data_IF_877960881296
#
_entry.id   IF_877960881296
#
_cell.length_a   1.000
_cell.length_b   1.000
_cell.length_c   1.000
_cell.angle_alpha   90.00
_cell.angle_beta   90.00
_cell.angle_gamma   90.00
#
_symmetry.space_group_name_H-M   'P 1'
#
loop_
_entity.id
_entity.type
_entity.pdbx_description
1 polymer ?
#
# COMPACT_ATOMS: atom_id res chain seq x y z
N UNK A 1 -16.10 -42.20 -42.44
CA UNK A 1 -16.30 -41.26 -41.72
C UNK A 1 -16.67 -41.03 -40.48
N UNK A 2 -16.97 -42.25 -40.16
CA UNK A 2 -17.55 -42.13 -38.24
C UNK A 2 -16.16 -41.72 -37.18
N UNK A 3 -14.67 -41.76 -37.66
CA UNK A 3 -13.43 -41.63 -37.11
C UNK A 3 -12.95 -40.27 -37.55
N UNK A 4 -13.49 -39.71 -38.67
CA UNK A 4 -12.94 -38.10 -39.30
C UNK A 4 -14.06 -37.23 -37.99
N UNK A 5 -15.27 -37.61 -38.10
CA UNK A 5 -16.22 -36.73 -37.28
C UNK A 5 -15.77 -36.48 -36.08
N UNK A 6 -14.97 -37.81 -35.35
CA UNK A 6 -14.85 -38.06 -33.94
C UNK A 6 -13.56 -37.23 -34.27
N UNK A 7 -12.49 -37.29 -34.57
CA UNK A 7 -11.34 -36.19 -34.65
C UNK A 7 -11.59 -35.14 -34.89
N UNK A 8 -12.39 -34.57 -35.08
CA UNK A 8 -12.75 -33.01 -35.32
C UNK A 8 -13.65 -32.67 -33.82
N UNK A 9 -14.37 -33.34 -33.81
CA UNK A 9 -14.83 -33.20 -32.37
C UNK A 9 -13.81 -32.64 -31.26
N UNK A 10 -12.92 -33.89 -31.27
CA UNK A 10 -11.93 -34.02 -29.98
C UNK A 10 -10.84 -32.65 -30.09
N UNK A 11 -10.68 -31.89 -31.80
CA UNK A 11 -10.17 -30.79 -31.53
C UNK A 11 -10.67 -29.36 -31.20
N UNK A 12 -12.35 -29.37 -31.13
CA UNK A 12 -13.06 -28.51 -30.96
C UNK A 12 -13.49 -28.38 -29.42
N UNK A 13 -12.81 -29.63 -29.18
CA UNK A 13 -12.51 -29.24 -26.95
C UNK A 13 -11.10 -28.92 -26.76
N UNK A 14 -10.48 -28.90 -27.46
CA UNK A 14 -9.12 -28.18 -26.94
C UNK A 14 -9.12 -27.06 -27.55
N UNK A 15 -9.91 -26.02 -28.33
CA UNK A 15 -10.19 -24.44 -28.33
C UNK A 15 -10.71 -24.05 -27.81
N UNK A 16 -11.26 -24.85 -26.60
CA UNK A 16 -11.93 -24.28 -25.56
C UNK A 16 -11.04 -23.31 -23.91
N UNK A 17 -10.99 -22.14 -24.24
CA UNK A 17 -10.62 -21.45 -23.01
C UNK A 17 -9.10 -21.54 -22.63
N UNK A 18 -8.57 -20.32 -23.45
CA UNK A 18 -7.42 -19.58 -22.99
C UNK A 18 -8.20 -18.46 -22.69
N UNK A 19 -9.26 -18.03 -22.08
CA UNK A 19 -9.59 -16.69 -21.62
C UNK A 19 -9.12 -16.80 -20.60
N UNK A 20 -7.33 -15.67 -20.84
CA UNK A 20 -6.45 -15.64 -19.82
C UNK A 20 -7.08 -14.92 -18.23
N UNK A 21 -7.06 -15.83 -17.36
CA UNK A 21 -6.96 -14.57 -16.28
C UNK A 21 -6.77 -13.71 -16.32
N UNK A 22 -7.35 -12.34 -15.81
CA UNK A 22 -6.90 -11.23 -15.64
C UNK A 22 -5.76 -11.10 -14.66
N UNK A 23 -4.66 -10.32 -14.89
CA UNK A 23 -3.16 -10.88 -13.84
C UNK A 23 -4.42 -10.08 -12.75
N UNK A 24 -3.84 -11.13 -11.71
CA UNK A 24 -4.14 -10.97 -10.55
C UNK A 24 -3.08 -9.28 -10.11
N UNK A 25 -4.20 -8.43 -9.95
CA UNK A 25 -3.00 -7.18 -9.51
C UNK A 25 -2.91 -7.10 -7.75
N UNK A 26 -1.23 -6.29 -7.66
CA UNK A 26 -1.24 -7.35 -6.43
C UNK A 26 -0.33 -5.61 -5.48
N UNK A 27 -0.07 -5.89 -4.76
CA UNK A 27 1.33 -4.99 -4.03
C UNK A 27 1.68 -5.76 -3.15
N UNK A 28 2.67 -5.88 -2.69
CA UNK A 28 3.96 -7.05 -1.60
C UNK A 28 5.07 -5.66 -1.07
N UNK A 29 6.11 -5.94 -0.30
CA UNK A 29 7.27 -6.09 0.07
C UNK A 29 8.10 -5.90 -1.06
N UNK A 30 8.59 -5.16 -1.59
CA UNK A 30 9.78 -5.27 -2.85
C UNK A 30 10.81 -6.13 -2.42
N UNK A 31 10.91 -7.22 -3.26
CA UNK A 31 12.48 -8.49 -3.57
C UNK A 31 13.33 -7.52 -4.11
N UNK A 32 14.24 -7.09 -2.88
CA UNK A 32 15.37 -6.51 -3.72
C UNK A 32 16.97 -7.01 -3.44
N UNK A 33 17.38 -6.87 -5.45
CA UNK A 33 18.97 -8.04 -5.16
C UNK A 33 19.82 -7.23 -4.55
N UNK A 34 21.27 -7.74 -4.14
CA UNK A 34 21.92 -7.30 -3.09
C UNK A 34 22.69 -6.12 -3.59
N UNK A 35 22.52 -5.56 -5.15
CA UNK A 35 23.16 -4.06 -5.19
C UNK A 35 21.73 -3.00 -4.92
N UNK A 36 20.70 -3.34 -5.10
CA UNK A 36 19.59 -2.56 -4.57
C UNK A 36 19.53 -2.28 -2.94
N UNK A 37 19.92 -3.61 -2.87
CA UNK A 37 19.28 -3.52 -1.03
C UNK A 37 20.80 -2.28 -0.63
N UNK A 38 22.08 -3.17 -0.92
CA UNK A 38 23.43 -1.72 -0.65
C UNK A 38 22.59 -0.48 -0.97
N UNK A 39 22.33 -0.06 -2.16
CA UNK A 39 22.26 1.70 -2.26
C UNK A 39 20.84 1.87 -1.20
N UNK A 40 19.69 1.20 -0.83
CA UNK A 40 18.90 1.23 -0.35
C UNK A 40 19.16 1.67 1.28
N UNK A 41 20.47 0.99 1.89
CA UNK A 41 21.02 0.53 3.18
C UNK A 41 21.45 2.34 3.12
N UNK A 42 22.22 2.92 1.72
CA UNK A 42 23.45 4.06 1.94
C UNK A 42 21.99 5.18 2.24
N UNK A 43 20.89 5.03 1.48
CA UNK A 43 19.82 6.05 1.56
C UNK A 43 19.21 6.10 2.80
N UNK A 44 19.49 5.10 4.05
CA UNK A 44 18.41 4.99 5.04
C UNK A 44 17.54 4.40 5.13
N UNK A 45 17.34 3.40 3.64
CA UNK A 45 15.71 2.42 4.01
C UNK A 45 16.25 1.36 5.05
N UNK A 46 17.02 1.27 6.22
CA UNK A 46 17.09 -0.23 6.74
C UNK A 46 15.98 0.32 8.12
N UNK A 47 15.65 1.17 8.38
CA UNK A 47 14.59 1.69 9.70
C UNK A 47 13.65 2.20 9.02
N UNK A 48 13.71 3.36 8.15
CA UNK A 48 12.48 4.17 8.14
C UNK A 48 12.07 4.44 6.77
N UNK A 49 12.79 3.39 6.01
CA UNK A 49 11.66 3.29 4.49
C UNK A 49 11.60 1.58 3.93
N UNK A 50 10.07 1.95 3.54
CA UNK A 50 9.80 0.56 2.78
C UNK A 50 8.71 0.63 1.91
N UNK A 51 9.56 -0.08 1.17
CA UNK A 51 9.60 -0.41 -0.68
C UNK A 51 8.65 -1.47 -0.92
N UNK A 52 7.75 -1.25 -1.84
CA UNK A 52 6.56 -2.29 -2.21
C UNK A 52 6.48 -2.08 -3.91
N UNK A 53 6.52 -3.40 -4.21
CA UNK A 53 6.29 -3.72 -5.75
C UNK A 53 5.20 -3.43 -5.93
N UNK A 54 4.59 -3.22 -6.98
CA UNK A 54 2.97 -2.73 -7.30
C UNK A 54 2.78 -3.48 -8.70
N UNK A 55 2.11 -4.41 -9.19
CA UNK A 55 1.88 -4.98 -10.41
C UNK A 55 -0.09 -4.33 -10.46
N UNK A 56 -0.49 -4.11 -11.86
CA UNK A 56 -1.40 -3.75 -11.85
C UNK A 56 -1.46 -4.29 -13.54
N UNK A 57 -3.31 -4.12 -13.74
CA UNK A 57 -3.96 -4.72 -15.04
C UNK A 57 -3.33 -3.64 -16.26
N UNK A 58 -2.80 -2.33 -16.05
CA UNK A 58 -2.77 -1.68 -16.54
C UNK A 58 -3.74 -0.18 -17.25
N UNK A 59 -4.97 -0.56 -16.84
CA UNK A 59 -5.74 0.17 -16.44
C UNK A 59 -6.25 0.92 -15.53
N UNK A 60 -5.21 0.75 -14.26
CA UNK A 60 -5.24 1.74 -13.74
C UNK A 60 -4.66 3.44 -13.95
N UNK A 61 -5.37 4.53 -13.79
CA UNK A 61 -5.28 6.10 -13.92
C UNK A 61 -4.40 6.58 -13.23
N UNK A 62 -4.89 5.85 -11.95
CA UNK A 62 -4.54 6.82 -10.01
C UNK A 62 -3.57 6.16 -9.05
N UNK A 63 -3.35 6.34 -8.63
CA UNK A 63 -2.57 5.96 -7.22
C UNK A 63 -2.78 7.13 -6.05
N UNK A 64 -3.49 6.98 -5.38
CA UNK A 64 -3.61 8.31 -4.02
C UNK A 64 -3.22 7.43 -2.89
N UNK A 65 -2.29 8.01 -2.02
CA UNK A 65 -1.93 7.73 -0.75
C UNK A 65 -2.72 8.47 0.64
N UNK A 66 -3.58 7.52 1.32
CA UNK A 66 -4.11 8.42 2.46
C UNK A 66 -3.59 8.24 3.73
N UNK A 67 -3.84 9.24 4.74
CA UNK A 67 -3.00 9.17 6.33
C UNK A 67 -4.58 9.10 6.91
N UNK A 68 -4.31 8.37 7.71
CA UNK A 68 -5.94 8.56 8.70
C UNK A 68 -5.23 8.63 10.04
N UNK A 69 -6.08 9.32 11.07
CA UNK A 69 -6.02 9.01 12.50
C UNK A 69 -7.77 8.15 13.08
N UNK A 70 -7.39 7.49 13.73
CA UNK A 70 -8.27 6.87 14.62
C UNK A 70 -8.57 8.06 15.47
N UNK A 71 -10.52 8.04 15.27
CA UNK A 71 -11.03 9.43 16.48
C UNK A 71 -12.21 8.43 16.49
N UNK A 72 -12.76 7.91 17.92
CA UNK A 72 -13.86 7.88 18.38
C UNK A 72 -14.34 6.81 17.24
N UNK A 73 -13.43 5.68 17.66
CA UNK A 73 -13.41 4.62 16.70
C UNK A 73 -13.77 4.20 15.19
N UNK A 74 -13.43 5.69 14.91
CA UNK A 74 -13.39 5.69 13.23
C UNK A 74 -12.19 6.41 12.77
N UNK A 75 -12.27 6.02 11.20
CA UNK A 75 -11.08 6.65 10.68
C UNK A 75 -11.14 8.01 9.90
N UNK A 76 -10.72 9.15 10.75
CA UNK A 76 -10.76 10.34 9.86
C UNK A 76 -9.74 10.71 9.03
N UNK A 77 -9.61 11.10 7.85
CA UNK A 77 -8.55 11.24 6.89
C UNK A 77 -7.97 12.79 7.77
N UNK A 78 -6.82 12.48 7.91
CA UNK A 78 -5.77 13.57 7.79
C UNK A 78 -5.38 14.48 6.60
N UNK A 79 -4.73 14.09 6.27
CA UNK A 79 -4.58 14.00 4.37
C UNK A 79 -5.18 13.62 3.46
N UNK A 80 -5.75 14.21 2.55
CA UNK A 80 -5.87 13.02 1.39
C UNK A 80 -5.23 13.26 0.48
N UNK A 81 -3.99 12.62 0.25
CA UNK A 81 -2.52 12.73 0.49
C UNK A 81 -2.57 12.83 -1.05
N UNK A 82 -0.99 12.70 -1.72
CA UNK A 82 -0.77 13.24 -2.85
C UNK A 82 -1.91 11.71 -4.01
N UNK A 83 -2.15 12.46 -5.16
CA UNK A 83 -2.75 11.35 -6.19
C UNK A 83 -1.27 11.57 -7.28
N UNK A 84 -1.28 10.55 -7.94
CA UNK A 84 -0.24 10.06 -8.61
C UNK A 84 -1.18 9.77 -10.25
N UNK A 85 -1.11 10.19 -10.98
CA UNK A 85 -1.75 9.93 -12.30
C UNK A 85 -0.48 9.12 -12.88
N UNK A 86 -1.12 7.91 -13.46
CA UNK A 86 -0.43 6.64 -14.21
C UNK A 86 -0.64 6.77 -15.04
N UNK A 87 0.47 6.35 -16.03
CA UNK A 87 0.03 6.49 -17.49
C UNK A 87 -0.90 4.76 -18.23
N UNK A 88 -1.36 4.71 -19.43
CA UNK A 88 -2.04 3.91 -19.94
C UNK A 88 -1.26 2.63 -19.73
N UNK A 89 -1.87 1.68 -19.75
CA UNK A 89 -0.70 -0.22 -20.20
C UNK A 89 0.45 -0.13 -18.70
N UNK A 90 0.62 1.02 -18.17
CA UNK A 90 1.72 0.49 -16.79
C UNK A 90 1.56 -0.46 -16.54
N UNK A 91 2.43 -1.33 -15.78
CA UNK A 91 1.44 -2.86 -15.26
C UNK A 91 2.36 -3.24 -13.89
N UNK A 92 3.85 -2.46 -14.05
CA UNK A 92 4.68 -3.05 -13.03
C UNK A 92 5.08 -1.34 -12.31
N UNK A 93 5.28 -1.42 -11.52
CA UNK A 93 5.86 -0.23 -10.42
C UNK A 93 6.10 -0.36 -9.38
N UNK A 94 6.77 0.41 -8.54
CA UNK A 94 7.71 0.24 -7.13
C UNK A 94 7.30 1.61 -6.34
N UNK A 95 6.61 1.35 -5.30
CA UNK A 95 6.35 2.45 -4.12
C UNK A 95 7.12 2.65 -3.20
N UNK A 96 7.86 3.70 -2.51
CA UNK A 96 8.30 3.72 -1.10
C UNK A 96 7.79 4.73 -0.52
N UNK A 97 7.38 4.27 0.78
CA UNK A 97 7.12 5.37 2.10
C UNK A 97 8.32 5.70 2.97
N UNK A 98 8.71 6.62 3.70
CA UNK A 98 9.70 7.11 4.60
C UNK A 98 8.85 8.02 5.98
N UNK A 99 9.11 7.74 6.49
CA UNK A 99 8.26 8.35 7.45
C UNK A 99 8.96 7.76 9.17
N UNK A 100 9.50 8.84 10.52
CA UNK A 100 9.26 8.30 11.72
C UNK A 100 8.06 8.75 12.40
N UNK A 101 7.34 9.94 12.33
CA UNK A 101 6.06 9.73 12.52
C UNK A 101 5.03 10.21 11.54
N UNK A 102 3.64 9.44 11.55
CA UNK A 102 2.65 9.81 10.71
C UNK A 102 2.34 11.59 10.80
N UNK A 103 2.43 11.85 12.05
CA UNK A 103 1.56 12.72 12.05
C UNK A 103 2.87 14.31 11.48
N UNK A 104 4.16 13.90 11.61
CA UNK A 104 4.81 14.62 11.17
C UNK A 104 5.64 14.79 9.64
N UNK A 105 6.41 14.35 9.35
CA UNK A 105 6.64 14.43 8.22
C UNK A 105 7.01 12.92 7.42
N UNK A 106 6.53 13.05 6.54
CA UNK A 106 6.34 11.40 5.72
C UNK A 106 6.81 11.51 4.24
N UNK A 107 7.60 10.80 3.41
CA UNK A 107 7.90 11.02 1.82
C UNK A 107 7.09 10.04 1.08
N UNK A 108 6.71 9.98 -0.02
CA UNK A 108 6.50 8.94 -0.88
C UNK A 108 7.40 9.47 -1.98
N UNK A 109 7.25 7.99 -2.75
CA UNK A 109 7.90 8.23 -4.37
C UNK A 109 7.28 7.07 -5.11
N UNK A 110 6.69 7.33 -6.09
CA UNK A 110 5.65 6.08 -7.07
C UNK A 110 6.69 6.06 -8.32
N UNK A 111 6.86 4.73 -8.70
CA UNK A 111 7.57 4.79 -10.19
C UNK A 111 6.77 3.80 -10.77
N UNK A 112 6.67 4.26 -11.91
CA UNK A 112 6.41 3.26 -12.88
C UNK A 112 6.66 3.24 -14.35
N UNK A 113 7.22 2.41 -15.22
CA UNK A 113 8.09 2.72 -16.03
C UNK A 113 8.96 3.40 -15.80
N UNK A 114 9.39 4.59 -16.58
CA UNK A 114 10.14 5.70 -16.33
C UNK A 114 9.92 6.87 -15.68
N UNK A 115 8.58 6.99 -15.12
CA UNK A 115 8.03 8.02 -14.61
C UNK A 115 8.13 7.86 -13.03
N UNK A 116 8.54 8.99 -12.83
CA UNK A 116 8.76 8.71 -11.09
C UNK A 116 7.78 10.50 -10.69
N UNK A 117 7.70 10.22 -9.72
CA UNK A 117 7.04 11.07 -8.66
C UNK A 117 7.82 11.33 -7.29
N UNK A 118 8.21 11.55 -6.68
CA UNK A 118 8.12 12.19 -5.04
C UNK A 118 7.47 13.17 -4.54
N UNK A 119 7.19 12.82 -3.56
CA UNK A 119 6.58 13.66 -2.51
C UNK A 119 7.15 13.71 -0.97
N UNK A 120 7.61 15.17 -0.23
CA UNK A 120 7.92 15.10 0.47
C UNK A 120 6.03 16.01 1.71
N UNK A 121 5.62 15.01 2.53
CA UNK A 121 4.43 15.99 3.47
C UNK A 121 5.36 16.39 4.97
N UNK A 122 4.81 17.41 4.92
CA UNK A 122 4.97 17.81 6.51
C UNK A 122 4.20 18.89 6.95
N UNK A 123 3.69 18.52 8.50
CA UNK A 123 2.74 18.92 9.60
C UNK A 123 4.19 20.36 9.56
N UNK A 124 3.74 21.88 9.63
CA UNK A 124 4.07 22.91 10.19
C UNK A 124 4.08 22.84 11.77
N UNK A 125 3.22 21.98 12.03
CA UNK A 125 3.03 21.75 13.92
C UNK A 125 4.41 21.29 14.50
N UNK A 126 4.48 21.60 15.22
CA UNK A 126 5.62 20.76 17.04
C UNK A 126 4.83 20.21 17.06
N UNK A 127 5.41 18.36 17.04
CA UNK A 127 4.77 17.39 17.93
C UNK A 127 4.87 17.42 19.25
N UNK A 128 4.21 17.68 19.91
CA UNK A 128 4.29 17.73 21.61
C UNK A 128 3.69 16.49 22.14
N UNK A 129 4.99 15.98 22.21
CA UNK A 129 4.36 14.54 23.23
C UNK A 129 4.67 14.42 24.16
N UNK A 130 3.78 14.25 25.12
CA UNK A 130 3.76 13.80 26.58
C UNK A 130 5.57 13.03 27.01
N UNK A 131 5.74 13.23 27.86
CA UNK A 131 7.10 12.70 28.21
C UNK A 131 7.21 10.75 28.62
N UNK A 132 7.44 9.89 27.64
CA UNK A 132 7.77 8.39 27.54
C UNK A 132 6.73 8.29 26.76
N UNK A 133 6.28 9.16 25.85
CA UNK A 133 5.51 8.15 24.57
C UNK A 133 5.96 7.61 24.26
N UNK A 134 6.10 6.35 23.78
CA UNK A 134 6.38 5.15 22.84
C UNK A 134 5.73 5.47 21.83
N UNK A 135 6.28 5.23 20.26
CA UNK A 135 6.07 4.78 19.56
C UNK A 135 6.30 3.41 18.50
N UNK A 136 5.54 2.97 17.65
CA UNK A 136 5.55 1.64 16.86
C UNK A 136 4.91 1.22 16.05
N UNK A 137 5.00 0.94 15.07
CA UNK A 137 4.42 0.63 13.25
C UNK A 137 4.74 -0.62 12.74
N UNK A 138 3.52 -1.24 12.32
CA UNK A 138 3.55 -2.40 11.98
C UNK A 138 3.52 -1.86 10.41
N UNK A 139 3.74 -3.02 9.34
CA UNK A 139 3.88 -2.50 7.87
C UNK A 139 3.21 -3.48 7.34
N UNK A 140 2.69 -3.82 5.94
CA UNK A 140 2.40 -4.20 4.83
C UNK A 140 3.40 -5.55 5.18
N UNK A 141 3.13 -6.86 5.22
CA UNK A 141 4.24 -7.88 5.25
C UNK A 141 4.54 -8.64 4.33
N UNK A 142 2.93 -8.66 3.91
CA UNK A 142 2.90 -9.67 2.61
C UNK A 142 2.25 -9.27 1.20
N UNK A 143 2.18 -10.22 0.18
CA UNK A 143 1.22 -9.65 -0.72
C UNK A 143 -0.20 -9.31 -0.96
N UNK A 144 -0.70 -8.07 -1.02
CA UNK A 144 -2.38 -8.26 -0.70
C UNK A 144 -2.59 -8.04 -2.57
N UNK A 145 -3.99 -7.98 -2.79
CA UNK A 145 -4.61 -8.19 -4.08
C UNK A 145 -4.77 -6.59 -3.67
N UNK A 146 -4.77 -6.21 -5.13
CA UNK A 146 -5.39 -4.96 -5.43
C UNK A 146 -6.90 -4.45 -6.04
N UNK A 147 -7.57 -4.18 -5.41
CA UNK A 147 -9.25 -4.19 -5.53
C UNK A 147 -9.45 -2.78 -5.70
N UNK A 148 -9.99 -2.30 -7.36
CA UNK A 148 -10.02 -0.50 -6.94
C UNK A 148 -10.75 0.04 -6.16
N UNK A 149 -10.57 1.09 -5.86
CA UNK A 149 -11.64 1.85 -5.08
C UNK A 149 -11.73 1.53 -3.58
N UNK A 150 -10.87 0.24 -3.50
CA UNK A 150 -10.49 -0.16 -2.24
C UNK A 150 -9.24 0.80 -1.57
N UNK A 151 -9.06 0.72 -0.19
CA UNK A 151 -8.51 1.18 0.60
C UNK A 151 -7.61 -0.14 1.22
N UNK A 152 -6.03 -0.44 1.18
CA UNK A 152 -4.94 -0.99 0.82
C UNK A 152 -4.02 -0.65 2.28
N UNK A 153 -4.27 -0.52 3.35
CA UNK A 153 -3.00 -0.61 4.48
C UNK A 153 -1.82 -0.95 4.62
N UNK A 154 -1.33 0.11 4.39
CA UNK A 154 0.50 -0.37 4.56
C UNK A 154 1.06 -0.11 5.36
N UNK A 155 0.78 1.09 6.30
CA UNK A 155 1.28 1.46 7.67
C UNK A 155 0.42 1.27 8.62
N UNK A 156 0.38 1.21 10.21
CA UNK A 156 -0.39 1.18 11.38
C UNK A 156 0.80 1.71 12.17
N UNK A 157 0.17 3.28 12.58
CA UNK A 157 1.68 3.50 13.90
C UNK A 157 0.43 4.00 15.07
N UNK A 158 1.28 3.38 16.08
CA UNK A 158 0.51 3.61 17.41
C UNK A 158 1.64 4.68 18.41
N UNK A 159 1.10 5.79 19.01
CA UNK A 159 1.96 6.39 19.47
C UNK A 159 1.23 6.40 21.49
N UNK A 160 1.99 6.21 22.20
CA UNK A 160 1.21 5.60 23.45
C UNK A 160 2.30 6.26 24.85
N UNK A 161 1.66 6.47 25.62
CA UNK A 161 1.92 6.85 27.02
C UNK A 161 2.36 5.15 27.65
N UNK A 162 1.17 4.02 27.19
CA UNK A 162 1.31 3.14 27.39
C UNK A 162 2.47 1.91 27.84
N UNK A 163 2.91 1.26 29.21
CA UNK A 163 3.84 1.14 28.71
C UNK A 163 4.36 -0.25 28.31
N UNK A 164 3.11 -1.53 27.70
CA UNK A 164 2.77 -1.94 26.48
C UNK A 164 2.13 -1.62 25.76
N UNK A 165 2.72 -1.85 24.08
CA UNK A 165 1.96 -1.54 22.88
C UNK A 165 2.09 -3.03 22.39
N UNK A 166 0.76 -3.19 22.01
CA UNK A 166 0.24 -4.48 21.19
C UNK A 166 0.33 -4.02 19.83
N UNK A 167 1.30 -4.66 19.06
CA UNK A 167 1.11 -4.64 17.70
C UNK A 167 0.52 -5.44 16.88
N UNK A 168 -0.54 -5.00 15.82
CA UNK A 168 -1.56 -5.60 15.40
C UNK A 168 -0.82 -5.81 13.89
N UNK A 169 -1.96 -6.93 13.26
CA UNK A 169 -1.88 -7.00 11.98
C UNK A 169 -2.59 -5.85 11.30
N UNK A 170 -2.42 -5.44 10.28
CA UNK A 170 -2.76 -4.20 9.56
C UNK A 170 -4.56 -4.33 8.68
N UNK A 171 -4.66 -6.07 9.25
CA UNK A 171 -6.26 -6.21 9.18
C UNK A 171 -6.96 -5.46 9.73
N UNK A 172 -6.58 -5.20 11.12
CA UNK A 172 -7.98 -4.02 12.25
C UNK A 172 -7.64 -3.10 11.64
N UNK A 173 -7.43 -2.50 10.37
CA UNK A 173 -7.68 -0.82 9.48
C UNK A 173 -9.14 -1.54 9.60
N UNK A 174 -9.77 -2.37 9.21
CA UNK A 174 -10.91 -2.85 8.64
C UNK A 174 -12.09 -2.83 9.95
N UNK A 175 -11.90 -2.95 11.15
CA UNK A 175 -12.12 -3.00 12.67
C UNK A 175 -11.19 -2.41 13.55
N UNK A 176 -11.57 -0.88 13.10
CA UNK A 176 -11.12 0.57 13.63
C UNK A 176 -11.70 0.52 15.56
N UNK A 177 -12.53 0.09 15.66
CA UNK A 177 -13.42 -0.24 16.99
C UNK A 177 -12.27 -1.42 18.05
N UNK A 178 -11.40 -2.17 17.25
CA UNK A 178 -10.86 -2.89 18.07
C UNK A 178 -9.61 -2.45 18.62
N UNK A 179 -9.20 -1.14 18.22
CA UNK A 179 -7.98 -0.44 18.45
C UNK A 179 -8.65 0.56 19.57
N UNK A 180 -9.57 1.17 19.20
CA UNK A 180 -10.21 2.24 20.10
C UNK A 180 -10.72 1.50 21.82
N UNK A 181 -10.66 -0.05 21.85
CA UNK A 181 -10.97 -0.90 23.04
C UNK A 181 -9.31 -0.89 23.75
N UNK A 182 -8.27 -0.34 23.18
CA UNK A 182 -7.09 -0.57 23.81
C UNK A 182 -6.96 0.47 24.20
N UNK A 183 -7.81 1.84 24.03
CA UNK A 183 -7.65 2.95 24.34
C UNK A 183 -6.08 3.79 24.17
N UNK A 184 -5.38 3.58 23.04
CA UNK A 184 -4.09 4.29 22.62
C UNK A 184 -4.38 5.59 22.33
N UNK A 185 -3.52 6.64 22.99
CA UNK A 185 -3.64 7.74 22.51
C UNK A 185 -3.70 8.47 21.22
N UNK A 186 -2.90 7.65 20.42
CA UNK A 186 -3.00 8.24 19.01
C UNK A 186 -2.58 6.86 18.12
N UNK A 187 -3.31 6.50 16.95
CA UNK A 187 -3.09 5.26 16.18
C UNK A 187 -3.77 6.38 14.61
N UNK A 188 -2.64 5.95 13.79
CA UNK A 188 -2.68 6.12 12.35
C UNK A 188 -2.44 5.25 11.86
N UNK A 189 -2.85 5.67 10.43
CA UNK A 189 -2.99 4.37 9.43
C UNK A 189 -2.49 5.24 8.10
N UNK A 190 -1.51 4.85 7.05
CA UNK A 190 -1.15 5.03 6.08
C UNK A 190 -1.89 4.09 5.13
N UNK A 191 -2.45 4.24 3.84
CA UNK A 191 -2.74 3.41 2.78
C UNK A 191 -2.72 3.82 1.59
N UNK A 192 -3.04 3.41 0.49
CA UNK A 192 -3.07 3.23 -0.66
C UNK A 192 -4.67 2.94 -0.95
N UNK A 193 -4.82 3.62 -2.72
CA UNK A 193 -6.14 3.11 -3.41
C UNK A 193 -5.56 3.53 -4.86
N UNK A 194 -5.84 2.67 -5.60
CA UNK A 194 -5.94 2.49 -7.29
C UNK A 194 -7.01 2.59 -7.32
N UNK A 195 -7.39 3.57 -8.86
CA UNK A 195 -8.66 4.16 -9.62
C UNK A 195 -8.76 4.16 -10.89
N UNK A 196 -9.45 3.61 -11.57
CA UNK A 196 -9.39 3.80 -12.75
C UNK A 196 -10.49 5.22 -13.22
N UNK A 197 -10.29 6.18 -12.82
CA UNK A 197 -10.76 7.25 -12.49
C UNK A 197 -9.74 8.37 -12.94
N UNK A 198 -9.58 9.59 -13.56
CA UNK A 198 -8.63 10.35 -12.69
C UNK A 198 -9.05 11.59 -12.23
N UNK A 199 -7.71 11.92 -11.66
CA UNK A 199 -7.38 12.80 -10.21
C UNK A 199 -8.54 14.21 -11.26
N UNK A 200 -9.51 14.31 -10.10
CA UNK A 200 -10.44 15.52 -10.68
C UNK A 200 -9.87 16.46 -9.74
#
# INVERSE_FOLDING_TARGET
MKKILALFTLLLLLAGCSAGAAPVMYIQPAELNEEEEAVAKLLGADTDQHLFDVVLDGTAKTVRVNTYVLEDGKWELVTGGGGTTLKEGEQKGRMAFGFEDLRGEYREAVQFGKDFTAVKYGSSEEIDDPEGTGRTASFLAGRTEIVYEREIPIAIQINTTKNQVLSYDLEYFFQPEEYEKLGYEHVYALTVMFSQEALS
#
